data_IF_545156469400
#
_entry.id   IF_545156469400
#
_cell.length_a   1.000
_cell.length_b   1.000
_cell.length_c   1.000
_cell.angle_alpha   90.00
_cell.angle_beta   90.00
_cell.angle_gamma   90.00
#
_symmetry.space_group_name_H-M   'P 1'
#
loop_
_entity.id
_entity.type
_entity.pdbx_description
1 polymer ?
#
# COMPACT_ATOMS: atom_id res chain seq x y z
N UNK A 1 -3.00 -8.96 -28.74
CA UNK A 1 -2.23 -9.04 -29.80
C UNK A 1 -2.49 -7.62 -30.76
N UNK A 2 -4.31 -8.00 -31.03
CA UNK A 2 -4.78 -6.45 -31.67
C UNK A 2 -4.35 -5.20 -31.29
N UNK A 3 -4.72 -5.17 -29.94
CA UNK A 3 -4.58 -4.09 -29.77
C UNK A 3 -3.11 -3.31 -29.43
N UNK A 4 -1.92 -3.99 -29.51
CA UNK A 4 -0.75 -4.17 -29.44
C UNK A 4 -0.10 -3.47 -30.79
N UNK A 5 -0.67 -3.92 -31.78
CA UNK A 5 -0.22 -3.84 -33.36
C UNK A 5 -0.77 -2.82 -33.94
N UNK A 6 -1.89 -2.16 -33.04
CA UNK A 6 -2.18 -0.50 -33.74
C UNK A 6 -1.38 0.60 -33.81
N UNK A 7 -1.49 1.39 -34.54
CA UNK A 7 -0.22 2.30 -35.19
C UNK A 7 0.02 3.63 -33.90
N UNK A 8 -0.72 3.88 -33.44
CA UNK A 8 -0.98 4.87 -32.75
C UNK A 8 -2.02 5.05 -31.60
N UNK A 9 -2.29 6.00 -30.66
CA UNK A 9 -2.80 6.22 -29.61
C UNK A 9 -4.24 6.49 -30.11
N UNK A 10 -4.53 7.01 -31.00
CA UNK A 10 -6.19 7.71 -31.90
C UNK A 10 -6.36 6.00 -31.88
N UNK A 11 -5.87 5.34 -32.68
CA UNK A 11 -6.25 3.78 -33.33
C UNK A 11 -6.37 2.97 -32.25
N UNK A 12 -5.80 3.22 -31.24
CA UNK A 12 -6.33 2.37 -29.69
C UNK A 12 -7.19 3.03 -28.66
N UNK A 13 -7.69 4.23 -29.22
CA UNK A 13 -8.35 5.10 -28.41
C UNK A 13 -9.85 4.43 -28.97
N UNK A 14 -10.01 4.26 -30.14
CA UNK A 14 -11.05 3.87 -31.25
C UNK A 14 -11.78 2.24 -30.71
N UNK A 15 -10.31 1.99 -30.71
CA UNK A 15 -10.23 0.70 -30.36
C UNK A 15 -10.90 0.22 -28.91
N UNK A 16 -10.37 0.20 -28.13
CA UNK A 16 -11.04 1.09 -26.04
C UNK A 16 -12.73 1.41 -26.14
N UNK A 17 -13.03 2.07 -27.44
CA UNK A 17 -14.03 2.94 -27.25
C UNK A 17 -15.43 1.66 -27.58
N UNK A 18 -14.92 1.26 -28.86
CA UNK A 18 -15.68 -0.11 -29.55
C UNK A 18 -15.59 -1.27 -28.78
N UNK A 19 -15.07 -1.29 -27.58
CA UNK A 19 -14.58 -2.79 -26.84
C UNK A 19 -15.18 -2.15 -25.51
N UNK A 20 -15.49 -1.26 -24.92
CA UNK A 20 -15.78 -0.82 -23.84
C UNK A 20 -17.81 -0.82 -23.55
N UNK A 21 -18.62 -1.04 -22.51
CA UNK A 21 -19.25 -0.74 -22.45
C UNK A 21 -20.02 1.24 -22.31
N UNK A 22 -20.80 1.66 -22.93
CA UNK A 22 -20.85 2.49 -22.85
C UNK A 22 -20.58 3.67 -21.84
N UNK A 23 -21.27 3.43 -20.14
CA UNK A 23 -20.38 3.44 -19.09
C UNK A 23 -19.07 3.27 -18.45
N UNK A 24 -18.64 2.38 -18.53
CA UNK A 24 -17.37 2.19 -18.53
C UNK A 24 -16.43 3.35 -19.34
N UNK A 25 -16.73 3.09 -20.59
CA UNK A 25 -15.88 4.54 -21.80
C UNK A 25 -16.03 5.94 -21.17
N UNK A 26 -17.36 6.36 -20.66
CA UNK A 26 -17.49 7.63 -19.54
C UNK A 26 -16.49 7.67 -18.84
N UNK A 27 -16.30 6.74 -17.76
CA UNK A 27 -15.00 6.72 -16.76
C UNK A 27 -13.87 6.82 -17.32
N UNK A 28 -13.50 5.51 -18.63
CA UNK A 28 -12.13 5.87 -19.27
C UNK A 28 -11.89 7.25 -19.91
N UNK A 29 -12.66 8.15 -20.13
CA UNK A 29 -12.58 9.29 -20.99
C UNK A 29 -12.07 10.71 -19.75
N UNK A 30 -12.87 10.48 -19.13
CA UNK A 30 -12.78 11.45 -17.83
C UNK A 30 -10.96 11.53 -17.35
N UNK A 31 -10.28 10.49 -17.45
CA UNK A 31 -8.88 9.77 -16.97
C UNK A 31 -7.91 10.73 -17.91
N UNK A 32 -6.89 11.60 -17.71
CA UNK A 32 -6.14 12.01 -18.26
C UNK A 32 -5.53 10.63 -19.54
N UNK A 33 -4.89 11.43 -20.46
CA UNK A 33 -4.71 10.61 -21.69
C UNK A 33 -2.74 9.89 -21.14
N UNK A 34 -2.14 10.37 -20.41
CA UNK A 34 -1.28 9.75 -19.90
C UNK A 34 -1.66 8.19 -18.92
N UNK A 35 -2.57 9.04 -17.65
CA UNK A 35 -2.98 7.65 -17.03
C UNK A 35 -3.92 6.44 -17.89
N UNK A 36 -4.26 7.21 -18.91
CA UNK A 36 -4.89 6.07 -19.73
C UNK A 36 -4.22 5.23 -20.28
N UNK A 37 -3.30 5.58 -21.23
CA UNK A 37 -2.14 4.97 -21.47
C UNK A 37 -1.35 4.04 -20.29
N UNK A 38 -1.36 3.99 -18.98
CA UNK A 38 -0.38 3.28 -18.06
C UNK A 38 -1.26 1.99 -17.39
N UNK A 39 -2.71 2.22 -17.72
CA UNK A 39 -3.37 1.39 -17.57
C UNK A 39 -3.71 -0.15 -18.70
N UNK A 40 -2.77 0.31 -19.49
CA UNK A 40 -2.52 -0.68 -20.64
C UNK A 40 -1.05 -1.59 -20.83
N UNK A 41 -0.54 -0.67 -19.71
CA UNK A 41 1.02 -1.42 -19.31
C UNK A 41 0.92 -3.05 -19.72
N UNK A 42 1.74 -3.63 -19.61
CA UNK A 42 2.00 -5.48 -19.26
C UNK A 42 1.69 -5.16 -17.90
N UNK A 43 1.42 -7.17 -17.88
CA UNK A 43 0.90 -7.33 -16.64
C UNK A 43 2.33 -8.28 -15.92
N UNK A 44 2.85 -8.51 -14.65
CA UNK A 44 3.59 -9.20 -14.28
C UNK A 44 3.67 -10.58 -14.41
N UNK A 45 4.40 -11.54 -14.65
CA UNK A 45 4.10 -12.89 -14.23
C UNK A 45 3.74 -13.70 -13.35
N UNK A 46 2.56 -12.86 -12.75
CA UNK A 46 1.30 -13.39 -11.97
C UNK A 46 -0.07 -13.09 -12.72
N UNK A 47 0.39 -12.14 -13.35
CA UNK A 47 -1.18 -11.53 -14.26
C UNK A 47 -1.46 -10.13 -13.24
N UNK A 48 -0.89 -9.74 -12.65
CA UNK A 48 -1.66 -8.56 -11.95
C UNK A 48 -1.10 -7.05 -12.53
N UNK A 49 -1.56 -6.18 -12.66
CA UNK A 49 -1.67 -4.86 -13.16
C UNK A 49 -0.07 -4.51 -11.96
N UNK A 50 0.68 -3.60 -12.47
CA UNK A 50 1.61 -3.15 -12.02
C UNK A 50 1.27 -1.50 -11.51
N UNK A 51 0.15 -1.92 -10.54
CA UNK A 51 -0.06 0.17 -10.44
C UNK A 51 0.83 0.24 -9.30
N UNK A 52 2.35 -0.03 -9.19
CA UNK A 52 3.37 1.07 -8.69
C UNK A 52 4.02 1.80 -10.03
N UNK A 53 3.53 1.35 -11.51
CA UNK A 53 3.66 2.13 -12.79
C UNK A 53 2.85 2.84 -12.60
N UNK A 54 1.07 3.12 -12.35
CA UNK A 54 0.14 3.85 -12.54
C UNK A 54 0.59 5.05 -11.97
N UNK A 55 1.09 6.32 -12.47
CA UNK A 55 1.38 7.60 -11.52
C UNK A 55 -0.36 8.19 -10.92
N UNK A 56 -1.06 7.99 -9.76
CA UNK A 56 -1.64 7.77 -9.24
C UNK A 56 -2.09 9.45 -8.81
N UNK A 57 -0.94 10.08 -8.10
CA UNK A 57 -0.58 11.49 -7.70
C UNK A 57 -0.45 11.92 -8.77
N UNK A 58 -0.22 12.03 -9.72
CA UNK A 58 -0.96 12.90 -11.18
C UNK A 58 -1.92 12.86 -11.83
N UNK A 59 -2.46 11.36 -11.92
CA UNK A 59 -4.02 11.67 -11.99
C UNK A 59 -4.73 12.40 -10.98
N UNK A 60 -4.65 12.16 -9.80
CA UNK A 60 -5.15 13.25 -8.58
C UNK A 60 -5.39 14.76 -8.80
N UNK A 61 -3.41 14.85 -9.34
CA UNK A 61 -2.96 16.83 -9.65
C UNK A 61 -4.63 16.82 -10.62
N UNK A 62 -3.69 16.47 -11.92
CA UNK A 62 -4.70 16.81 -13.04
C UNK A 62 -5.81 17.13 -12.90
N UNK A 63 -6.22 15.88 -12.36
CA UNK A 63 -8.41 16.12 -11.83
C UNK A 63 -8.60 16.98 -11.36
N UNK A 64 -7.48 17.52 -9.96
CA UNK A 64 -7.88 18.48 -9.25
C UNK A 64 -7.40 20.11 -10.34
N UNK A 65 -6.44 19.89 -10.91
CA UNK A 65 -6.28 21.30 -11.47
C UNK A 65 -7.26 21.51 -12.64
N UNK A 66 -7.98 20.52 -13.34
CA UNK A 66 -8.91 20.49 -14.21
C UNK A 66 -10.07 21.17 -13.49
N UNK A 67 -10.43 20.88 -12.49
CA UNK A 67 -11.54 21.22 -11.37
C UNK A 67 -11.37 22.63 -10.99
N UNK A 68 -9.68 23.08 -10.21
CA UNK A 68 -9.85 24.29 -10.25
C UNK A 68 -9.81 25.25 -11.36
N UNK A 69 -9.55 24.83 -12.14
CA UNK A 69 -9.88 25.74 -13.21
C UNK A 69 -10.92 26.18 -13.97
N UNK A 70 -12.09 25.51 -13.50
CA UNK A 70 -13.40 25.49 -13.46
C UNK A 70 -14.32 26.46 -13.00
N UNK A 71 -13.47 26.23 -11.36
CA UNK A 71 -14.10 26.86 -10.53
C UNK A 71 -13.69 28.70 -10.93
N UNK A 72 -12.29 28.85 -11.26
CA UNK A 72 -11.58 29.82 -11.22
C UNK A 72 -12.25 30.69 -12.53
N UNK A 73 -12.42 30.07 -13.80
CA UNK A 73 -13.71 30.34 -14.51
C UNK A 73 -14.71 30.74 -14.21
N UNK A 74 -15.25 30.01 -13.57
CA UNK A 74 -16.70 30.29 -12.26
C UNK A 74 -16.62 31.97 -11.43
N UNK A 75 -15.63 32.10 -11.58
CA UNK A 75 -15.12 33.11 -10.20
C UNK A 75 -15.12 32.61 -8.51
N UNK A 76 -15.37 31.00 -8.33
CA UNK A 76 -15.66 31.00 -7.09
C UNK A 76 -14.11 30.38 -6.38
N UNK A 77 -13.42 30.55 -7.29
CA UNK A 77 -12.15 30.09 -6.49
C UNK A 77 -10.81 31.30 -7.27
N UNK A 78 -9.98 31.65 -5.96
CA UNK A 78 -9.18 33.01 -6.50
C UNK A 78 -7.68 32.50 -6.18
N UNK A 79 -7.89 31.25 -5.72
CA UNK A 79 -6.02 30.92 -5.22
C UNK A 79 -5.31 30.36 -6.45
N UNK A 80 -4.19 30.44 -5.54
CA UNK A 80 -3.21 29.39 -7.25
C UNK A 80 -2.58 28.02 -6.86
N UNK A 81 -3.01 27.34 -7.62
CA UNK A 81 -2.62 25.86 -7.58
C UNK A 81 -1.46 25.62 -8.22
N UNK A 82 -0.37 24.48 -7.21
CA UNK A 82 0.65 24.16 -8.07
C UNK A 82 0.94 23.01 -7.06
N UNK A 83 1.67 22.02 -8.15
CA UNK A 83 1.97 20.21 -7.16
C UNK A 83 3.58 20.28 -7.40
N UNK A 84 3.41 19.35 -6.63
CA UNK A 84 4.76 18.60 -6.62
C UNK A 84 4.51 17.24 -6.04
N UNK A 85 5.19 16.26 -7.57
CA UNK A 85 4.52 14.60 -7.32
C UNK A 85 6.23 13.84 -6.29
N UNK A 86 5.50 13.63 -5.39
CA UNK A 86 6.59 12.59 -4.93
C UNK A 86 6.37 10.76 -5.14
N UNK A 87 7.44 10.09 -5.17
CA UNK A 87 6.75 8.69 -5.39
C UNK A 87 8.00 7.84 -4.32
N UNK A 88 7.88 7.97 -2.89
CA UNK A 88 8.30 6.84 -2.18
C UNK A 88 8.01 5.42 -2.04
N UNK A 89 9.49 4.45 -2.12
CA UNK A 89 8.89 3.37 -2.39
C UNK A 89 10.60 2.42 -2.53
N UNK A 90 11.24 2.47 -3.92
CA UNK A 90 12.22 1.53 -3.54
C UNK A 90 13.29 1.84 -2.44
N UNK A 91 13.52 3.36 -2.40
CA UNK A 91 14.22 3.69 -1.56
C UNK A 91 14.29 3.04 0.03
N UNK A 92 12.64 2.81 0.33
CA UNK A 92 12.75 2.44 1.41
C UNK A 92 12.78 0.53 1.82
N UNK A 93 13.00 0.03 0.56
CA UNK A 93 13.36 -1.22 0.89
C UNK A 93 14.43 -2.23 0.60
N UNK A 94 15.74 -1.34 0.91
CA UNK A 94 16.61 -1.89 1.24
C UNK A 94 17.07 -0.88 2.07
N UNK A 95 16.87 -0.05 2.51
CA UNK A 95 17.38 0.80 4.17
C UNK A 95 17.96 -0.53 5.25
N UNK A 96 18.51 0.16 5.75
CA UNK A 96 18.60 -0.80 7.13
C UNK A 96 17.45 -0.35 8.10
N UNK A 97 17.76 -1.92 8.50
CA UNK A 97 15.79 -2.56 9.07
C UNK A 97 16.55 -1.84 10.82
N UNK A 98 15.07 -1.22 11.21
CA UNK A 98 14.82 -0.51 12.66
C UNK A 98 15.73 -1.69 13.20
N UNK A 99 15.89 -1.42 15.18
CA UNK A 99 16.13 -2.63 15.73
C UNK A 99 15.05 -3.45 15.54
N UNK A 100 13.44 -2.65 15.99
CA UNK A 100 12.50 -3.77 16.17
C UNK A 100 12.77 -4.74 14.50
N UNK A 101 12.17 -4.10 13.86
CA UNK A 101 12.36 -5.21 12.46
C UNK A 101 14.16 -6.18 12.46
N UNK A 102 15.16 -5.59 12.94
CA UNK A 102 16.51 -6.52 13.17
C UNK A 102 16.52 -7.74 14.43
N UNK A 103 15.51 -7.21 15.41
CA UNK A 103 15.00 -8.56 16.32
C UNK A 103 14.27 -9.08 16.28
N UNK A 104 13.10 -9.00 15.17
CA UNK A 104 12.35 -9.76 14.49
C UNK A 104 12.57 -11.00 13.76
N UNK A 105 13.39 -10.36 12.46
CA UNK A 105 13.96 -10.81 11.56
C UNK A 105 14.92 -12.01 11.91
N UNK A 106 15.64 -11.47 12.95
CA UNK A 106 16.54 -12.71 13.38
C UNK A 106 16.16 -13.46 14.59
N UNK A 107 14.82 -12.91 15.72
CA UNK A 107 13.95 -14.15 16.03
C UNK A 107 13.00 -15.07 14.99
N UNK A 108 13.04 -14.56 13.82
CA UNK A 108 12.36 -15.53 13.07
C UNK A 108 13.04 -16.62 12.77
N UNK A 109 14.07 -16.35 11.85
CA UNK A 109 15.27 -16.85 11.22
C UNK A 109 15.53 -18.22 12.42
N UNK A 110 15.84 -17.96 13.48
CA UNK A 110 15.97 -18.47 14.61
C UNK A 110 15.47 -19.33 14.97
N UNK A 111 14.07 -19.28 15.51
CA UNK A 111 12.43 -19.95 15.72
C UNK A 111 12.38 -20.76 14.07
N UNK A 112 12.27 -20.64 13.07
CA UNK A 112 12.47 -21.66 12.06
C UNK A 112 12.91 -22.28 12.35
N UNK A 113 14.72 -22.16 12.33
CA UNK A 113 15.27 -23.41 12.61
C UNK A 113 14.99 -23.97 13.72
N UNK A 114 14.22 -23.63 14.94
CA UNK A 114 13.59 -24.62 15.77
C UNK A 114 12.59 -25.78 16.09
N UNK A 115 11.80 -25.09 14.69
CA UNK A 115 10.64 -25.69 14.14
C UNK A 115 11.18 -26.68 13.07
N UNK A 116 12.27 -26.39 12.13
CA UNK A 116 12.77 -27.63 11.78
C UNK A 116 13.72 -28.67 12.73
N UNK A 117 14.24 -28.60 13.74
CA UNK A 117 14.89 -29.27 14.43
C UNK A 117 13.40 -30.32 15.03
N UNK A 118 12.51 -29.66 15.75
CA UNK A 118 11.08 -30.20 16.15
C UNK A 118 10.30 -31.03 15.05
N UNK A 119 11.16 -31.23 14.04
CA UNK A 119 9.99 -31.94 12.98
C UNK A 119 9.03 -31.69 12.21
N UNK A 120 8.46 -30.17 12.37
CA UNK A 120 7.56 -29.45 11.80
C UNK A 120 7.76 -28.91 10.40
N UNK A 121 6.83 -29.22 9.80
CA UNK A 121 6.89 -29.14 8.12
C UNK A 121 5.04 -28.53 7.52
N UNK A 122 5.32 -27.08 6.74
CA UNK A 122 4.21 -26.64 6.33
C UNK A 122 3.61 -25.49 7.34
N UNK A 123 4.58 -25.11 8.23
CA UNK A 123 4.38 -24.02 9.10
C UNK A 123 5.16 -22.73 8.70
N UNK A 124 4.64 -21.30 9.08
CA UNK A 124 5.35 -19.99 9.07
C UNK A 124 5.78 -19.70 10.60
N UNK A 125 7.16 -19.38 10.71
CA UNK A 125 7.40 -19.01 11.77
C UNK A 125 6.93 -18.10 12.09
N UNK A 126 6.78 -17.57 13.46
CA UNK A 126 5.74 -16.62 14.07
C UNK A 126 6.69 -16.01 15.22
N UNK A 127 6.07 -15.20 15.66
CA UNK A 127 6.90 -14.57 17.06
C UNK A 127 5.38 -13.30 17.60
N UNK A 128 5.41 -13.56 18.56
CA UNK A 128 3.83 -12.53 18.88
C UNK A 128 4.27 -12.18 20.38
N UNK A 129 3.70 -11.12 20.73
CA UNK A 129 4.02 -10.05 21.60
C UNK A 129 4.66 -8.71 21.02
N UNK A 130 4.45 -8.69 20.16
CA UNK A 130 5.39 -7.82 19.17
C UNK A 130 5.84 -6.06 19.79
N UNK A 131 4.93 -6.00 20.44
CA UNK A 131 4.14 -4.39 20.83
C UNK A 131 5.10 -4.15 22.02
N UNK A 132 5.52 -5.19 22.96
CA UNK A 132 6.46 -5.55 24.44
C UNK A 132 8.50 -5.86 24.13
N UNK A 133 8.96 -4.94 25.18
CA UNK A 133 10.62 -5.69 24.21
C UNK A 133 10.65 -6.70 23.84
N UNK A 134 11.78 -7.52 23.18
CA UNK A 134 11.85 -8.24 22.31
C UNK A 134 12.23 -9.68 23.66
N UNK A 135 12.77 -9.21 24.64
CA UNK A 135 12.60 -10.42 25.95
C UNK A 135 11.49 -11.09 26.12
N UNK A 136 10.25 -10.24 26.35
CA UNK A 136 9.13 -10.75 26.21
C UNK A 136 8.29 -11.62 25.24
N UNK A 137 8.77 -11.90 24.35
CA UNK A 137 8.15 -12.06 23.21
C UNK A 137 8.49 -13.96 22.99
N UNK A 138 6.42 -14.31 22.41
CA UNK A 138 6.88 -15.57 22.40
C UNK A 138 7.41 -16.29 20.99
N UNK A 139 7.49 -17.02 20.43
CA UNK A 139 8.10 -18.02 19.65
C UNK A 139 6.86 -19.17 19.29
N UNK A 140 6.72 -19.75 18.17
CA UNK A 140 6.17 -20.73 17.75
C UNK A 140 5.75 -20.76 15.80
N UNK A 141 4.85 -21.28 15.76
CA UNK A 141 4.45 -21.91 14.74
C UNK A 141 3.39 -21.63 14.15
N UNK A 142 2.84 -21.18 12.66
CA UNK A 142 1.01 -21.06 12.37
C UNK A 142 1.41 -22.19 11.09
N UNK A 143 0.66 -22.61 11.26
CA UNK A 143 0.16 -24.45 9.96
C UNK A 143 -0.23 -23.07 8.80
N UNK A 144 0.41 -23.61 7.62
CA UNK A 144 0.17 -21.97 6.16
C UNK A 144 -1.51 -22.30 6.04
N UNK A 145 -1.77 -23.76 6.05
CA UNK A 145 -3.23 -23.61 5.42
C UNK A 145 -4.04 -22.72 6.16
N UNK A 146 -4.09 -22.47 7.76
CA UNK A 146 -5.11 -22.06 8.26
C UNK A 146 -4.99 -20.49 7.66
N UNK A 147 -4.09 -19.96 6.83
CA UNK A 147 -4.27 -18.43 6.19
C UNK A 147 -4.83 -18.81 4.62
N UNK A 148 -5.41 -19.61 3.84
CA UNK A 148 -5.56 -20.15 3.18
C UNK A 148 -6.65 -19.71 2.53
N UNK A 149 -7.61 -18.95 1.55
CA UNK A 149 -8.51 -19.78 1.14
C UNK A 149 -8.64 -19.55 -0.44
N UNK A 150 -9.85 -20.17 -1.13
CA UNK A 150 -9.62 -20.19 -2.50
C UNK A 150 -10.07 -19.27 -3.20
N UNK A 151 -9.21 -18.37 -4.49
CA UNK A 151 -9.10 -17.48 -5.12
C UNK A 151 -9.30 -17.99 -6.40
N UNK A 152 -9.81 -17.19 -7.66
CA UNK A 152 -10.34 -17.65 -9.02
C UNK A 152 -9.37 -16.78 -9.90
N UNK A 153 -7.91 -17.30 -10.07
CA UNK A 153 -7.12 -16.83 -10.84
C UNK A 153 -6.64 -17.47 -12.25
N UNK A 154 -6.92 -16.99 -13.35
CA UNK A 154 -6.77 -16.97 -14.88
C UNK A 154 -7.75 -18.04 -15.25
N UNK A 155 -8.73 -17.73 -14.39
CA UNK A 155 -10.26 -18.60 -14.85
C UNK A 155 -10.11 -19.81 -13.98
N UNK A 156 -9.22 -20.49 -13.01
CA UNK A 156 -9.03 -21.71 -12.54
C UNK A 156 -9.10 -21.44 -10.79
N UNK A 157 -9.68 -21.95 -9.77
CA UNK A 157 -9.52 -21.74 -8.13
C UNK A 157 -7.81 -22.38 -7.88
N UNK A 158 -7.49 -21.20 -7.21
CA UNK A 158 -6.02 -21.49 -6.84
C UNK A 158 -6.62 -21.27 -5.00
N UNK A 159 -5.64 -22.48 -4.67
CA UNK A 159 -5.64 -22.10 -2.85
C UNK A 159 -4.32 -21.16 -2.54
N UNK A 160 -4.99 -19.72 -2.03
CA UNK A 160 -3.92 -18.82 -1.47
C UNK A 160 -3.89 -18.30 -0.23
N UNK A 161 -2.54 -17.62 -0.27
CA UNK A 161 -3.27 -16.58 1.56
C UNK A 161 -3.59 -15.26 0.92
N UNK A 162 -4.99 -15.43 1.73
CA UNK A 162 -5.69 -13.64 1.77
C UNK A 162 -4.80 -12.44 2.56
N UNK A 163 -4.57 -11.68 0.96
CA UNK A 163 -4.36 -10.41 1.98
C UNK A 163 -5.21 -9.90 3.17
N UNK A 164 -4.27 -9.59 4.11
CA UNK A 164 -5.07 -8.59 4.95
C UNK A 164 -5.29 -7.13 4.78
N UNK A 165 -6.38 -6.96 4.61
CA UNK A 165 -6.47 -5.44 4.22
C UNK A 165 -6.97 -4.19 5.82
N UNK A 166 -6.73 -3.08 5.44
CA UNK A 166 -7.30 -1.98 6.51
C UNK A 166 -8.44 -2.62 7.25
N UNK A 167 -8.76 -2.72 8.21
CA UNK A 167 -9.89 -2.84 8.71
C UNK A 167 -10.61 -1.40 9.67
N UNK A 168 -11.57 -1.24 9.04
CA UNK A 168 -11.96 0.47 9.12
C UNK A 168 -13.09 0.76 10.27
N UNK A 169 -12.97 -0.76 10.93
CA UNK A 169 -13.55 -0.91 12.71
C UNK A 169 -12.34 -1.10 13.50
N UNK A 170 -11.14 -1.16 12.85
CA UNK A 170 -9.94 -1.34 13.72
C UNK A 170 -9.85 -0.16 13.89
N UNK A 171 -9.05 0.09 15.57
CA UNK A 171 -8.26 0.92 16.22
C UNK A 171 -7.14 1.98 15.20
N UNK A 172 -6.30 1.37 14.36
CA UNK A 172 -5.82 2.27 13.21
C UNK A 172 -6.07 3.51 12.99
N UNK A 173 -7.37 3.02 12.28
CA UNK A 173 -8.32 3.39 11.10
C UNK A 173 -9.23 4.60 12.19
N UNK A 174 -9.86 4.27 13.31
CA UNK A 174 -10.68 5.26 14.03
C UNK A 174 -9.63 6.04 14.37
N UNK A 175 -8.47 5.69 14.83
CA UNK A 175 -7.61 7.24 15.07
C UNK A 175 -7.78 7.91 13.87
N UNK A 176 -7.25 7.53 12.81
CA UNK A 176 -7.14 8.38 11.92
C UNK A 176 -8.60 9.53 11.34
N UNK A 177 -9.47 8.63 11.57
CA UNK A 177 -10.83 8.72 11.57
C UNK A 177 -11.46 9.88 12.35
N UNK A 178 -11.02 9.86 13.52
CA UNK A 178 -11.63 10.86 14.48
C UNK A 178 -10.27 12.32 14.48
N UNK A 179 -9.44 12.11 13.46
CA UNK A 179 -8.74 13.24 13.31
C UNK A 179 -8.81 13.84 12.27
N UNK A 180 -8.87 13.26 10.56
CA UNK A 180 -8.56 13.72 9.59
C UNK A 180 -9.49 15.21 9.32
N UNK A 181 -10.62 15.07 9.89
CA UNK A 181 -11.59 16.63 9.56
C UNK A 181 -10.63 17.80 10.16
N UNK A 182 -9.91 17.63 11.28
CA UNK A 182 -8.95 18.63 12.03
C UNK A 182 -7.62 18.62 11.01
N UNK A 183 -7.13 17.29 10.81
CA UNK A 183 -6.01 17.44 9.74
C UNK A 183 -6.03 18.33 8.49
N UNK A 184 -7.45 18.39 7.96
CA UNK A 184 -7.85 18.60 6.27
C UNK A 184 -7.48 20.12 6.45
N UNK A 185 -7.83 20.76 7.88
CA UNK A 185 -8.00 22.30 7.46
C UNK A 185 -6.62 23.15 8.65
N UNK A 186 -6.55 22.37 9.61
CA UNK A 186 -5.03 22.96 10.21
C UNK A 186 -3.83 22.44 10.18
N UNK A 187 -2.69 23.28 10.42
CA UNK A 187 -1.46 22.72 10.49
C UNK A 187 -1.20 22.09 11.14
N UNK A 188 -1.41 21.15 11.23
CA UNK A 188 -0.77 19.67 12.50
C UNK A 188 -0.08 18.61 12.18
N UNK A 189 1.17 19.65 11.31
CA UNK A 189 2.30 18.70 10.96
C UNK A 189 3.01 17.52 12.06
N UNK A 190 3.39 16.05 12.49
CA UNK A 190 3.98 15.89 12.94
C UNK A 190 5.90 15.58 12.15
N UNK A 191 6.71 16.09 12.88
CA UNK A 191 8.30 16.55 11.91
C UNK A 191 8.88 14.99 12.75
N UNK A 192 8.69 13.46 12.10
CA UNK A 192 10.01 12.29 12.73
C UNK A 192 10.80 12.59 12.24
N UNK A 193 12.28 12.20 12.74
CA UNK A 193 13.22 11.89 12.69
C UNK A 193 13.55 10.89 11.95
N UNK A 194 14.79 10.70 11.72
CA UNK A 194 15.31 9.69 11.17
C UNK A 194 15.29 8.12 12.25
N UNK A 195 15.23 7.42 11.35
CA UNK A 195 15.44 5.95 12.36
C UNK A 195 17.40 6.01 12.85
N UNK A 196 16.91 6.16 14.86
CA UNK A 196 18.30 6.19 15.53
C UNK A 196 18.07 4.42 16.11
N UNK A 197 19.77 4.30 16.10
CA UNK A 197 20.08 2.51 16.04
C UNK A 197 21.25 2.69 17.59
N UNK A 198 20.63 3.82 18.21
CA UNK A 198 21.53 4.22 19.46
C UNK A 198 21.05 5.03 20.36
N UNK A 199 20.80 5.23 21.47
CA UNK A 199 20.39 6.17 22.63
C UNK A 199 19.27 5.60 23.63
N UNK A 200 18.45 6.05 24.04
CA UNK A 200 16.91 5.12 24.43
C UNK A 200 16.28 4.60 23.77
N UNK A 201 16.13 3.16 24.70
CA UNK A 201 14.69 2.34 24.12
C UNK A 201 13.79 3.28 23.63
N UNK A 202 12.89 4.14 24.19
CA UNK A 202 12.08 4.96 24.26
C UNK A 202 12.10 5.64 22.34
N UNK A 203 13.25 5.79 21.80
CA UNK A 203 13.60 6.03 20.49
C UNK A 203 13.72 5.28 19.84
N UNK A 204 15.20 4.69 19.49
CA UNK A 204 15.38 3.37 18.80
C UNK A 204 14.83 1.93 18.86
N UNK A 205 13.95 1.71 20.10
CA UNK A 205 13.21 0.54 20.16
C UNK A 205 11.69 1.03 19.70
N UNK A 206 11.28 2.06 18.97
CA UNK A 206 9.77 2.20 18.88
C UNK A 206 9.23 1.60 17.48
N UNK A 207 8.08 0.78 18.29
CA UNK A 207 7.48 0.34 17.51
C UNK A 207 6.67 0.97 16.07
N UNK A 208 5.92 0.71 15.00
CA UNK A 208 4.82 1.69 14.56
C UNK A 208 3.38 1.87 14.99
N UNK A 209 2.84 2.95 14.64
CA UNK A 209 1.72 3.45 15.71
C UNK A 209 0.58 2.34 15.43
N UNK A 210 0.67 2.34 14.23
CA UNK A 210 -0.60 0.59 13.58
C UNK A 210 -0.19 -0.36 14.81
N UNK A 211 1.01 -0.86 15.22
CA UNK A 211 1.15 -2.18 16.36
C UNK A 211 0.48 -1.37 17.33
N UNK A 212 0.91 -0.35 17.96
CA UNK A 212 0.54 0.53 18.94
C UNK A 212 -1.11 0.41 19.54
N UNK A 213 -1.46 0.95 18.03
CA UNK A 213 -2.86 1.25 18.84
C UNK A 213 -3.65 0.09 18.36
N UNK A 214 -3.06 -0.89 17.35
CA UNK A 214 -3.61 -2.82 17.46
C UNK A 214 -3.62 -3.36 19.01
N UNK A 215 -2.59 -3.31 19.96
CA UNK A 215 -2.43 -3.59 21.28
C UNK A 215 -2.79 -2.51 22.07
N UNK A 216 -3.64 -1.87 21.94
CA UNK A 216 -4.14 -0.65 22.84
C UNK A 216 -3.00 0.22 23.98
N UNK A 217 -1.96 0.33 23.51
CA UNK A 217 -0.98 1.49 23.56
C UNK A 217 -1.22 2.67 23.34
N UNK A 218 -1.08 3.53 24.18
CA UNK A 218 -1.08 5.24 24.26
C UNK A 218 0.19 5.12 23.21
N UNK A 219 -0.40 6.40 22.08
CA UNK A 219 0.44 6.97 20.98
C UNK A 219 0.40 8.44 21.21
#
# INVERSE_FOLDING_TARGET
>A
EKFNALPDWNAKYEFIKAGLSADSFKVFDILPQGIQQQLFLERDPHGNVQVSLIESEKLFAEMVATELKKRKAAGTYKGKFGTQHHFFGYEGRCAFPSNFDADYCYSLGYNAFMLIQYGYTGYLSKVSNLAKPAEEWNAGGMPITKMMNMERRNGKDKPVIRKALVELDGAPFKYFEANREEWAVKTCFTYPGAIQYYGPASVCDLTTRTLALEKGQNI
#
